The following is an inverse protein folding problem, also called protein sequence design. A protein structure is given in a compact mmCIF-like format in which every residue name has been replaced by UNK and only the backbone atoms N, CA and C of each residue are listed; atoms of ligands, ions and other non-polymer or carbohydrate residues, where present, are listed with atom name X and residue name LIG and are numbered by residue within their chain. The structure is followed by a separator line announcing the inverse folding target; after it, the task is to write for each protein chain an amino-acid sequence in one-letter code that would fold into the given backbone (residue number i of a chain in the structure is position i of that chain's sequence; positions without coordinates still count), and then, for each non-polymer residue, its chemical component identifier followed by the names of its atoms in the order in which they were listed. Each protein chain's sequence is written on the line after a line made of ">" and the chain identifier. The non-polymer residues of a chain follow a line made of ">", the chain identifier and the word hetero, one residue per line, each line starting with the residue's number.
data_IF_487008685323
#
_entry.id   IF_487008685323
#
_cell.length_a   1.000
_cell.length_b   1.000
_cell.length_c   1.000
_cell.angle_alpha   90.00
_cell.angle_beta   90.00
_cell.angle_gamma   90.00
#
_symmetry.space_group_name_H-M   'P 1'
#
loop_
_entity.id
_entity.type
_entity.pdbx_description
1 polymer ?
#
# COMPACT_ATOMS: atom_id res chain seq x y z
N UNK A 1 -25.89 -26.65 20.62
CA UNK A 1 -25.12 -26.40 19.36
C UNK A 1 -25.66 -24.86 18.86
N UNK A 2 -24.64 -23.66 19.03
CA UNK A 2 -24.32 -22.90 18.23
C UNK A 2 -23.25 -22.61 17.83
N UNK A 3 -23.04 -22.49 16.26
CA UNK A 3 -21.64 -22.70 15.33
C UNK A 3 -21.68 -21.96 13.94
N UNK A 4 -20.54 -21.08 13.90
CA UNK A 4 -20.47 -20.33 12.81
C UNK A 4 -21.26 -18.95 12.01
N UNK A 5 -20.94 -17.77 13.06
CA UNK A 5 -21.90 -16.55 12.76
C UNK A 5 -20.49 -15.91 12.85
N UNK A 6 -19.39 -16.13 13.82
CA UNK A 6 -18.07 -15.49 14.12
C UNK A 6 -16.91 -15.76 12.89
N UNK A 7 -17.25 -16.26 12.30
CA UNK A 7 -15.89 -16.31 10.88
C UNK A 7 -16.69 -15.45 9.69
N UNK A 8 -17.73 -15.20 9.41
CA UNK A 8 -18.44 -14.09 8.44
C UNK A 8 -18.04 -13.00 8.57
N UNK A 9 -18.20 -12.15 10.16
CA UNK A 9 -18.34 -10.93 10.55
C UNK A 9 -16.66 -10.58 10.36
N UNK A 10 -15.84 -11.12 10.62
CA UNK A 10 -14.22 -10.79 10.38
C UNK A 10 -14.08 -10.70 9.03
N UNK A 11 -14.28 -11.64 8.03
CA UNK A 11 -14.27 -11.66 6.68
C UNK A 11 -14.59 -10.20 6.16
N UNK A 12 -16.09 -9.88 6.41
CA UNK A 12 -16.87 -8.81 6.77
C UNK A 12 -16.06 -6.98 6.90
N UNK A 13 -14.88 -7.24 7.79
CA UNK A 13 -14.09 -5.90 8.47
C UNK A 13 -12.86 -5.88 7.26
N UNK A 14 -12.37 -6.79 6.77
CA UNK A 14 -11.52 -7.26 5.82
C UNK A 14 -11.83 -7.18 4.57
N UNK A 15 -12.88 -7.22 4.38
CA UNK A 15 -13.76 -6.70 3.36
C UNK A 15 -14.18 -5.63 3.24
N UNK A 16 -14.60 -4.69 4.35
CA UNK A 16 -15.02 -3.60 4.23
C UNK A 16 -13.73 -2.48 4.11
N UNK A 17 -12.71 -2.67 4.62
CA UNK A 17 -11.63 -1.99 4.63
C UNK A 17 -10.88 -2.14 2.82
N UNK A 18 -11.23 -3.13 2.25
CA UNK A 18 -11.13 -3.58 1.16
C UNK A 18 -12.25 -3.24 0.31
N UNK A 19 -13.48 -3.04 0.58
CA UNK A 19 -14.52 -2.82 -0.26
C UNK A 19 -14.34 -1.18 -0.32
N UNK A 20 -14.27 -0.31 0.79
CA UNK A 20 -13.88 0.85 0.47
C UNK A 20 -12.38 1.29 -0.53
N UNK A 21 -11.79 -0.10 -1.09
CA UNK A 21 -10.84 -0.55 -1.59
C UNK A 21 -11.86 -0.65 -3.00
N UNK A 22 -12.62 -1.09 -3.38
CA UNK A 22 -13.17 -1.36 -4.48
C UNK A 22 -12.33 -2.71 -5.48
N UNK A 23 -12.04 -4.01 -4.24
CA UNK A 23 -11.63 -5.06 -4.93
C UNK A 23 -12.74 -6.33 -4.41
N UNK A 24 -13.17 -6.46 -5.35
CA UNK A 24 -14.52 -7.73 -5.63
C UNK A 24 -13.37 -9.23 -5.66
N UNK A 25 -13.22 -9.42 -4.27
CA UNK A 25 -12.65 -11.27 -3.74
C UNK A 25 -13.81 -12.17 -5.27
N UNK A 26 -13.77 -12.41 -5.87
CA UNK A 26 -14.74 -13.56 -6.88
C UNK A 26 -14.77 -14.71 -5.61
N UNK A 27 -16.15 -14.58 -4.81
CA UNK A 27 -16.33 -15.34 -3.92
C UNK A 27 -17.10 -16.61 -5.80
N UNK A 28 -16.95 -18.07 -5.21
CA UNK A 28 -17.32 -18.65 -6.54
C UNK A 28 -18.74 -18.54 -6.06
N UNK A 29 -19.71 -18.70 -7.30
CA UNK A 29 -21.05 -18.24 -7.44
C UNK A 29 -22.06 -19.45 -6.94
N UNK A 30 -21.28 -20.43 -6.12
CA UNK A 30 -22.11 -21.75 -6.05
C UNK A 30 -22.64 -21.91 -4.37
N UNK A 31 -22.90 -20.13 -4.32
CA UNK A 31 -24.17 -20.23 -2.44
C UNK A 31 -25.33 -19.09 -2.66
N UNK A 32 -25.55 -18.76 -3.98
CA UNK A 32 -27.21 -17.88 -4.68
C UNK A 32 -27.75 -18.91 -5.38
N UNK A 33 -27.93 -20.07 -5.85
CA UNK A 33 -28.68 -20.44 -7.26
C UNK A 33 -30.11 -19.71 -7.00
N UNK A 34 -30.36 -19.28 -8.13
CA UNK A 34 -32.05 -19.23 -9.04
C UNK A 34 -32.05 -17.77 -8.69
N UNK A 35 -31.89 -16.45 -9.71
CA UNK A 35 -33.04 -16.40 -10.51
C UNK A 35 -32.60 -15.72 -12.01
N UNK A 36 -33.44 -16.13 -12.72
CA UNK A 36 -33.54 -16.41 -14.25
C UNK A 36 -33.53 -14.66 -14.75
N UNK A 37 -32.84 -13.51 -14.96
CA UNK A 37 -33.06 -12.44 -15.80
C UNK A 37 -31.68 -12.85 -16.87
N UNK A 38 -32.61 -13.15 -18.20
CA UNK A 38 -32.64 -12.57 -19.43
C UNK A 38 -31.32 -11.58 -19.65
N UNK A 39 -30.57 -11.66 -20.48
CA UNK A 39 -29.43 -10.55 -21.10
C UNK A 39 -29.99 -10.02 -22.00
N UNK A 40 -29.27 -8.51 -20.78
CA UNK A 40 -29.84 -6.84 -21.93
C UNK A 40 -28.78 -6.39 -21.13
N UNK A 41 -27.47 -6.25 -21.42
CA UNK A 41 -26.81 -4.84 -21.64
C UNK A 41 -25.30 -4.89 -22.35
N UNK A 42 -25.84 -4.34 -23.59
CA UNK A 42 -25.28 -3.23 -23.73
C UNK A 42 -23.79 -3.14 -24.11
N UNK A 43 -23.38 -2.88 -25.43
CA UNK A 43 -21.70 -2.91 -25.78
C UNK A 43 -21.98 -1.29 -25.02
N UNK A 44 -20.72 -1.53 -24.08
CA UNK A 44 -20.38 -0.07 -23.75
C UNK A 44 -18.61 -0.05 -24.53
N UNK A 45 -18.44 0.90 -25.67
CA UNK A 45 -17.25 1.12 -26.24
C UNK A 45 -16.52 2.16 -24.80
N UNK A 46 -15.82 1.36 -24.05
CA UNK A 46 -14.62 2.11 -22.82
C UNK A 46 -13.58 2.52 -23.86
N UNK A 47 -13.95 3.67 -24.57
CA UNK A 47 -12.07 4.49 -25.00
C UNK A 47 -11.87 4.98 -23.47
N UNK A 48 -10.97 4.57 -22.75
CA UNK A 48 -10.41 5.54 -21.52
C UNK A 48 -9.72 6.61 -21.87
N UNK A 49 -10.18 7.20 -20.04
CA UNK A 49 -9.46 8.61 -20.38
C UNK A 49 -8.08 8.59 -20.77
N UNK A 50 -7.40 7.51 -20.09
CA UNK A 50 -6.06 8.04 -20.17
C UNK A 50 -5.43 8.24 -18.82
N UNK A 51 -6.21 8.18 -17.80
CA UNK A 51 -6.21 8.56 -16.92
C UNK A 51 -6.59 7.74 -15.31
N UNK A 52 -5.75 7.87 -14.39
CA UNK A 52 -6.47 7.16 -12.99
C UNK A 52 -7.58 6.68 -12.54
N UNK A 53 -8.70 7.13 -13.13
CA UNK A 53 -10.19 6.76 -13.23
C UNK A 53 -10.33 5.56 -14.08
N UNK A 54 -9.82 5.42 -15.32
CA UNK A 54 -9.79 4.60 -15.85
C UNK A 54 -8.99 2.67 -15.04
N UNK A 55 -8.57 2.93 -13.96
CA UNK A 55 -8.39 1.51 -13.07
C UNK A 55 -9.85 1.56 -11.92
N UNK A 56 -11.09 2.18 -12.28
CA UNK A 56 -12.22 2.37 -11.08
C UNK A 56 -13.54 1.84 -11.92
N UNK A 57 -14.34 0.71 -11.72
CA UNK A 57 -15.23 0.69 -12.30
C UNK A 57 -16.21 1.82 -12.45
N UNK A 58 -17.16 2.53 -14.00
CA UNK A 58 -17.64 3.39 -13.81
C UNK A 58 -19.06 3.58 -12.89
N UNK A 59 -19.95 2.70 -11.97
CA UNK A 59 -20.59 3.12 -11.36
C UNK A 59 -19.51 3.47 -9.76
N UNK A 60 -18.47 3.44 -9.95
CA UNK A 60 -18.23 3.88 -8.30
C UNK A 60 -16.98 4.47 -8.60
N UNK A 61 -16.84 5.16 -9.49
CA UNK A 61 -15.88 6.54 -10.13
C UNK A 61 -16.42 7.73 -9.10
N UNK A 62 -17.44 8.31 -8.92
CA UNK A 62 -18.07 9.24 -8.23
C UNK A 62 -17.54 8.96 -6.57
N UNK A 63 -18.16 7.47 -6.17
CA UNK A 63 -17.70 7.73 -4.62
C UNK A 63 -16.12 7.33 -4.67
N UNK A 64 -15.04 6.50 -5.24
CA UNK A 64 -14.01 6.44 -4.97
C UNK A 64 -13.20 7.41 -5.20
N UNK A 65 -13.41 8.05 -6.40
CA UNK A 65 -12.24 9.11 -7.07
C UNK A 65 -12.93 10.71 -6.60
N UNK A 66 -13.80 10.74 -6.06
CA UNK A 66 -13.91 12.26 -5.38
C UNK A 66 -13.79 13.94 -6.23
N UNK A 67 -14.58 13.96 -6.82
CA UNK A 67 -14.68 15.55 -8.13
C UNK A 67 -14.42 16.94 -7.59
N UNK A 68 -14.13 16.79 -6.34
CA UNK A 68 -13.57 17.83 -5.03
C UNK A 68 -13.01 18.99 -5.59
N UNK A 69 -13.18 20.13 -4.90
CA UNK A 69 -12.30 20.98 -5.39
C UNK A 69 -11.78 21.18 -4.01
N UNK A 70 -10.63 21.98 -3.43
CA UNK A 70 -9.87 22.00 -2.26
C UNK A 70 -10.41 23.22 -1.58
N UNK A 71 -10.91 22.82 -0.18
CA UNK A 71 -11.55 24.03 0.60
C UNK A 71 -10.95 24.25 1.74
N UNK A 72 -10.44 25.75 1.32
CA UNK A 72 -9.44 26.02 2.74
C UNK A 72 -10.95 26.67 3.53
N UNK A 73 -10.15 27.12 5.02
CA UNK A 73 -10.74 28.02 6.03
C UNK A 73 -9.84 28.40 6.83
N UNK A 74 -9.85 29.67 7.97
CA UNK A 74 -9.18 29.75 9.13
C UNK A 74 -8.03 29.36 9.76
N UNK A 75 -8.53 27.80 9.77
CA UNK A 75 -7.06 26.83 10.60
C UNK A 75 -6.81 25.93 9.87
N UNK A 76 -7.37 25.69 8.50
CA UNK A 76 -7.02 24.40 7.32
C UNK A 76 -7.12 24.74 5.98
N UNK A 77 -6.11 24.72 5.69
CA UNK A 77 -5.21 24.88 3.94
C UNK A 77 -5.33 23.53 3.54
N UNK A 78 -6.16 23.46 2.39
CA UNK A 78 -5.89 22.36 1.43
C UNK A 78 -5.50 22.93 0.12
N UNK A 79 -4.86 21.67 -0.49
CA UNK A 79 -4.42 21.61 -1.85
C UNK A 79 -4.86 20.65 -2.71
N UNK A 80 -5.42 20.94 -4.04
CA UNK A 80 -5.57 19.82 -4.72
C UNK A 80 -4.62 19.24 -5.78
N UNK A 81 -4.68 18.05 -5.38
CA UNK A 81 -3.44 17.19 -5.88
C UNK A 81 -3.71 17.00 -7.41
N UNK A 82 -3.05 17.24 -8.39
CA UNK A 82 -2.68 17.87 -10.08
C UNK A 82 -3.75 16.19 -10.61
N UNK A 83 -3.28 14.74 -10.23
CA UNK A 83 -3.59 13.95 -10.33
C UNK A 83 -4.71 13.60 -10.16
N UNK A 84 -6.11 13.04 -10.74
CA UNK A 84 -7.12 12.85 -10.39
C UNK A 84 -6.97 11.93 -9.71
N UNK A 85 -8.08 10.76 -9.36
CA UNK A 85 -8.29 9.79 -8.32
C UNK A 85 -6.96 9.16 -8.17
N UNK A 86 -5.95 9.76 -7.95
CA UNK A 86 -4.74 9.41 -7.38
C UNK A 86 -4.56 8.82 -5.91
N UNK A 87 -5.63 8.18 -4.83
CA UNK A 87 -5.79 7.81 -4.10
C UNK A 87 -4.72 7.84 -3.07
N UNK A 88 -4.20 9.06 -2.70
CA UNK A 88 -2.82 9.30 -1.78
C UNK A 88 -2.93 8.20 -0.48
N UNK A 89 -2.20 7.48 -0.14
CA UNK A 89 -2.32 6.86 0.96
C UNK A 89 -0.89 7.46 1.67
N UNK A 90 0.40 7.08 1.43
CA UNK A 90 1.33 7.38 2.33
C UNK A 90 1.57 8.44 2.19
N UNK A 91 2.61 9.06 3.12
CA UNK A 91 3.23 10.37 2.95
C UNK A 91 3.92 10.87 4.16
N UNK A 92 4.82 10.99 3.74
CA UNK A 92 6.65 11.80 4.62
C UNK A 92 6.90 12.79 4.26
N UNK A 93 7.81 14.05 5.23
CA UNK A 93 8.44 14.84 4.91
C UNK A 93 9.98 14.68 4.86
N UNK A 94 11.11 15.17 3.74
CA UNK A 94 12.36 15.17 3.72
C UNK A 94 12.71 16.57 4.33
N UNK A 95 13.85 16.28 4.95
CA UNK A 95 14.78 17.44 5.61
C UNK A 95 14.41 18.88 5.49
N UNK A 96 14.18 18.78 4.13
CA UNK A 96 14.26 20.18 3.70
C UNK A 96 13.01 20.94 3.95
N UNK A 97 11.92 20.29 4.30
CA UNK A 97 10.65 20.56 5.02
C UNK A 97 9.22 19.97 3.38
N UNK A 98 9.99 19.30 2.25
CA UNK A 98 9.23 19.25 1.09
C UNK A 98 8.53 18.06 1.22
N UNK A 99 7.22 18.10 1.40
CA UNK A 99 6.31 16.86 1.55
C UNK A 99 6.25 16.06 0.32
N UNK A 100 6.34 14.73 0.71
CA UNK A 100 6.17 13.56 0.03
C UNK A 100 4.70 12.91 0.13
N UNK A 101 4.53 11.92 -0.94
CA UNK A 101 3.29 10.62 -0.49
C UNK A 101 2.95 9.91 -2.11
N UNK A 102 2.87 8.96 -1.79
CA UNK A 102 2.81 7.95 -3.35
C UNK A 102 0.66 8.11 -3.19
N UNK A 103 0.71 7.92 -4.88
CA UNK A 103 -0.54 8.07 -5.76
C UNK A 103 -0.87 6.39 -5.91
N UNK A 104 -1.43 5.95 -4.48
CA UNK A 104 -1.71 4.24 -4.71
C UNK A 104 -2.25 3.96 -6.47
N UNK A 105 -3.33 4.37 -6.60
CA UNK A 105 -4.13 4.59 -8.27
C UNK A 105 -3.29 4.98 -9.52
N UNK A 106 -2.20 5.30 -9.30
CA UNK A 106 -1.41 5.40 -10.52
C UNK A 106 0.27 5.09 -10.40
N UNK A 107 0.67 4.58 -9.20
CA UNK A 107 1.76 4.07 -8.84
C UNK A 107 3.21 5.42 -8.57
N UNK A 108 2.56 6.46 -8.96
CA UNK A 108 3.12 7.59 -9.14
C UNK A 108 4.06 8.24 -7.57
N UNK A 109 4.83 8.79 -7.56
CA UNK A 109 5.16 9.47 -6.73
C UNK A 109 4.70 11.19 -6.70
N UNK A 110 4.76 11.76 -5.77
CA UNK A 110 4.38 13.60 -5.47
C UNK A 110 5.12 14.10 -4.77
N UNK A 111 5.80 14.96 -5.21
CA UNK A 111 6.29 16.04 -3.91
C UNK A 111 5.70 17.32 -4.07
N UNK A 112 5.18 17.95 -2.96
CA UNK A 112 4.98 19.35 -2.61
C UNK A 112 5.79 20.31 -1.52
N UNK A 113 5.31 21.60 -2.41
CA UNK A 113 6.88 22.68 -1.88
C UNK A 113 5.81 23.36 -1.03
N UNK A 114 5.81 23.52 0.20
CA UNK A 114 5.17 24.15 0.92
C UNK A 114 5.59 25.95 0.89
N UNK A 115 6.32 25.63 0.57
CA UNK A 115 7.12 27.57 0.43
C UNK A 115 6.47 28.39 -0.73
N UNK A 116 5.91 27.52 -1.95
CA UNK A 116 5.61 27.79 -3.54
C UNK A 116 3.77 27.33 -3.28
N UNK A 117 3.46 26.20 -2.52
CA UNK A 117 2.06 25.62 -2.91
C UNK A 117 2.24 25.20 -4.42
N UNK A 118 3.30 24.25 -4.74
CA UNK A 118 2.99 23.49 -5.84
C UNK A 118 3.95 22.60 -5.44
N UNK A 119 2.84 21.67 -6.96
CA UNK A 119 2.85 20.04 -7.08
C UNK A 119 4.53 19.62 -8.09
N UNK A 120 4.96 18.45 -7.70
CA UNK A 120 5.83 17.85 -8.84
C UNK A 120 5.59 16.89 -8.40
N UNK A 121 5.15 15.87 -9.99
CA UNK A 121 4.95 14.23 -9.33
C UNK A 121 5.58 13.63 -10.61
N UNK A 122 6.36 12.12 -10.38
CA UNK A 122 7.11 11.55 -10.62
C UNK A 122 6.52 10.44 -11.78
N UNK A 123 6.25 10.18 -12.77
CA UNK A 123 5.94 8.95 -13.23
C UNK A 123 6.74 7.93 -12.69
N UNK A 124 6.19 6.55 -12.85
CA UNK A 124 6.97 5.02 -12.24
C UNK A 124 6.84 4.49 -13.96
N UNK A 125 7.36 4.37 -14.99
CA UNK A 125 7.08 3.99 -16.04
C UNK A 125 7.47 2.28 -15.56
N UNK A 126 7.68 1.54 -14.45
CA UNK A 126 8.10 0.11 -14.05
C UNK A 126 6.52 -0.24 -13.87
N UNK A 127 5.78 0.90 -12.58
CA UNK A 127 4.86 0.04 -12.63
C UNK A 127 3.88 -0.16 -13.42
N UNK A 128 3.67 0.84 -14.51
CA UNK A 128 2.69 0.72 -15.45
C UNK A 128 3.03 -0.51 -16.25
N UNK A 129 4.22 -0.83 -16.70
CA UNK A 129 4.63 -1.89 -17.46
C UNK A 129 4.25 -3.10 -16.41
N UNK A 130 4.35 -3.52 -15.24
CA UNK A 130 4.07 -4.48 -14.69
C UNK A 130 3.02 -4.94 -14.66
N UNK A 131 1.92 -4.31 -15.01
CA UNK A 131 0.36 -4.35 -15.08
C UNK A 131 -0.15 -4.01 -16.35
N UNK A 132 0.82 -3.66 -17.33
CA UNK A 132 0.33 -4.24 -18.76
C UNK A 132 0.72 -5.29 -18.92
N UNK A 133 1.78 -5.65 -18.37
CA UNK A 133 2.36 -7.77 -18.70
C UNK A 133 1.22 -8.03 -17.81
N UNK A 134 0.93 -7.79 -16.62
CA UNK A 134 0.11 -8.92 -15.97
C UNK A 134 -1.42 -9.00 -16.97
N UNK A 135 -2.01 -7.59 -17.58
CA UNK A 135 -3.10 -7.26 -18.26
C UNK A 135 -3.40 -8.69 -19.38
N UNK A 136 -2.21 -8.65 -20.15
CA UNK A 136 -1.43 -8.94 -21.34
C UNK A 136 -1.81 -10.15 -20.84
N UNK A 137 -1.21 -11.29 -19.84
CA UNK A 137 -1.60 -12.65 -19.59
C UNK A 137 -2.81 -13.13 -18.71
N UNK A 138 -3.46 -12.01 -18.34
CA UNK A 138 -4.89 -12.00 -17.86
C UNK A 138 -6.06 -12.16 -19.09
N UNK A 139 -5.29 -11.14 -20.16
CA UNK A 139 -6.50 -11.27 -21.45
C UNK A 139 -7.58 -10.66 -20.93
N UNK A 140 -7.46 -9.61 -19.81
CA UNK A 140 -8.28 -8.53 -19.03
C UNK A 140 -7.37 -7.77 -18.59
N UNK A 141 -8.15 -6.13 -18.66
CA UNK A 141 -7.39 -5.04 -18.22
C UNK A 141 -7.07 -5.39 -16.37
N UNK A 142 -5.94 -5.35 -16.06
CA UNK A 142 -5.86 -5.57 -14.72
C UNK A 142 -5.46 -4.12 -14.16
N UNK A 143 -6.43 -3.26 -12.82
CA UNK A 143 -5.90 -1.83 -12.85
C UNK A 143 -4.46 -1.88 -11.95
N UNK A 144 -4.38 -1.16 -12.49
CA UNK A 144 -2.96 -0.58 -11.96
C UNK A 144 -2.88 0.20 -10.31
N UNK A 145 -3.00 -0.45 -9.64
CA UNK A 145 -3.15 -0.27 -7.89
C UNK A 145 -2.68 -0.89 -6.83
N UNK A 146 -2.43 -0.49 -5.82
CA UNK A 146 -2.13 -1.48 -4.56
C UNK A 146 -2.48 -0.42 -3.31
N UNK A 147 -2.00 -1.64 -2.35
CA UNK A 147 -2.25 -0.29 -0.95
C UNK A 147 -0.90 -0.08 -0.69
N UNK A 148 -0.91 1.22 -0.54
CA UNK A 148 0.74 1.65 0.22
C UNK A 148 0.50 2.61 0.62
N UNK A 149 0.80 1.99 2.00
CA UNK A 149 0.31 2.46 3.63
C UNK A 149 1.77 3.03 4.54
N UNK A 150 2.96 2.54 3.92
CA UNK A 150 4.05 3.34 4.31
C UNK A 150 4.93 4.26 3.70
N UNK A 151 5.42 5.22 3.58
CA UNK A 151 6.70 5.59 3.54
C UNK A 151 7.85 6.28 4.48
N UNK A 152 9.01 6.51 3.83
CA UNK A 152 9.93 7.00 4.97
C UNK A 152 10.81 7.86 3.97
N UNK A 153 11.65 8.70 4.26
CA UNK A 153 13.06 9.47 3.76
C UNK A 153 14.36 8.80 4.38
N UNK A 154 14.98 8.48 3.50
CA UNK A 154 16.42 7.54 3.97
C UNK A 154 17.61 8.95 3.60
N UNK A 155 18.06 8.93 4.82
CA UNK A 155 19.55 9.53 4.65
C UNK A 155 20.32 9.74 3.08
N UNK A 156 19.92 8.68 2.71
CA UNK A 156 20.79 8.44 1.04
C UNK A 156 20.30 9.38 0.07
N UNK A 157 19.45 10.13 0.41
CA UNK A 157 18.20 11.32 -0.88
C UNK A 157 17.27 10.36 -1.75
N UNK A 158 16.67 9.17 -0.97
CA UNK A 158 15.55 8.52 -1.63
C UNK A 158 14.50 8.29 -0.50
N UNK A 159 13.25 8.27 -1.32
CA UNK A 159 11.54 7.67 -0.46
C UNK A 159 11.66 6.33 -0.68
N UNK A 160 11.10 5.98 0.49
CA UNK A 160 10.87 4.35 0.65
C UNK A 160 9.65 4.36 0.89
N UNK A 161 8.41 3.34 0.20
CA UNK A 161 7.29 2.82 0.41
C UNK A 161 7.07 1.75 0.29
N UNK A 162 5.97 1.08 0.42
CA UNK A 162 5.60 -0.10 0.56
C UNK A 162 4.30 -0.34 -0.45
N UNK A 163 4.23 -1.62 -1.28
CA UNK A 163 3.56 -2.08 -2.07
C UNK A 163 2.76 -3.39 -1.15
N UNK A 164 1.85 -3.17 -1.02
CA UNK A 164 1.46 -4.28 0.41
C UNK A 164 0.63 -5.42 -1.17
N UNK A 165 0.04 -4.98 -1.73
CA UNK A 165 -0.56 -6.26 -2.72
C UNK A 165 0.07 -6.90 -3.53
N UNK A 166 1.30 -6.07 -3.89
CA UNK A 166 2.14 -6.86 -4.22
C UNK A 166 3.68 -7.43 -4.15
N UNK A 167 3.43 -7.35 -2.94
CA UNK A 167 4.43 -7.57 -1.77
C UNK A 167 5.98 -7.23 -2.36
N UNK A 168 6.36 -5.92 -2.68
CA UNK A 168 7.27 -5.27 -2.34
C UNK A 168 7.52 -4.13 -2.24
N UNK A 169 8.94 -3.63 -1.56
CA UNK A 169 8.90 -1.62 -1.55
C UNK A 169 9.70 -1.48 -2.40
N UNK A 170 9.43 0.18 -2.82
CA UNK A 170 9.99 0.68 -4.22
C UNK A 170 10.40 1.72 -3.19
N UNK A 171 11.43 2.02 -3.83
CA UNK A 171 12.68 3.09 -3.58
C UNK A 171 13.00 4.37 -4.85
N UNK A 172 12.60 5.43 -4.75
CA UNK A 172 12.44 6.12 -5.41
C UNK A 172 14.25 7.35 -5.36
N UNK A 173 14.83 7.53 -5.87
CA UNK A 173 16.42 8.55 -5.52
C UNK A 173 15.52 9.71 -6.47
N UNK A 174 16.23 10.79 -5.16
CA UNK A 174 15.37 12.15 -5.40
C UNK A 174 16.83 12.28 -6.51
N UNK A 175 17.78 12.26 -6.04
CA UNK A 175 19.05 12.78 -6.97
C UNK A 175 18.66 12.43 -8.70
N UNK A 176 18.51 11.00 -8.33
CA UNK A 176 18.66 10.37 -10.27
C UNK A 176 17.05 10.35 -10.44
N UNK A 177 16.17 10.79 -9.93
CA UNK A 177 14.83 10.87 -10.37
C UNK A 177 14.54 9.66 -10.74
N UNK A 178 14.48 8.11 -10.51
CA UNK A 178 14.91 6.89 -10.67
C UNK A 178 14.06 6.24 -9.81
N UNK A 179 13.19 4.76 -10.08
CA UNK A 179 12.65 3.86 -9.16
C UNK A 179 13.16 2.74 -9.36
N UNK A 180 13.55 2.47 -8.03
CA UNK A 180 14.02 0.78 -7.86
C UNK A 180 12.96 -0.01 -7.17
N UNK A 181 12.82 -1.21 -7.16
CA UNK A 181 12.15 -2.55 -6.83
C UNK A 181 13.06 -3.52 -5.57
N UNK A 182 12.72 -3.56 -4.47
CA UNK A 182 12.79 -4.61 -3.93
C UNK A 182 11.54 -5.85 -3.19
N UNK A 183 11.81 -7.09 -4.45
CA UNK A 183 10.68 -7.56 -3.57
C UNK A 183 10.35 -8.23 -2.05
N UNK A 184 9.61 -8.31 -1.40
CA UNK A 184 9.61 -8.52 -0.37
C UNK A 184 9.71 -10.36 0.00
N UNK A 185 10.86 -10.64 0.93
CA UNK A 185 11.32 -11.99 1.06
C UNK A 185 10.09 -12.93 1.88
N UNK A 186 10.15 -13.92 0.77
CA UNK A 186 9.21 -14.67 0.66
C UNK A 186 8.45 -14.28 -0.59
N UNK A 187 7.72 -13.34 -1.46
CA UNK A 187 6.98 -13.26 -2.21
C UNK A 187 7.18 -14.09 -3.37
N UNK A 188 8.16 -15.16 -3.37
CA UNK A 188 8.31 -16.69 -4.09
C UNK A 188 8.01 -17.51 -3.38
N UNK A 189 6.49 -17.41 -2.70
CA UNK A 189 6.63 -18.79 -1.72
C UNK A 189 4.94 -18.89 -0.88
N UNK A 190 4.29 -19.39 -0.84
CA UNK A 190 2.98 -19.47 0.34
C UNK A 190 2.98 -18.99 1.42
N UNK A 191 3.93 -17.85 2.00
CA UNK A 191 3.07 -17.12 3.26
C UNK A 191 2.92 -16.22 2.92
N UNK A 192 1.90 -15.52 2.80
CA UNK A 192 1.03 -14.14 3.00
C UNK A 192 1.69 -13.06 3.57
N UNK A 193 1.81 -12.59 2.67
CA UNK A 193 2.54 -11.08 3.32
C UNK A 193 1.65 -10.18 2.46
N UNK A 194 2.45 -8.79 3.66
CA UNK A 194 1.55 -7.52 3.46
C UNK A 194 2.31 -6.93 4.22
N UNK A 195 3.81 -6.21 3.30
CA UNK A 195 3.93 -4.74 3.76
C UNK A 195 3.44 -3.90 3.94
N UNK A 196 2.69 -3.21 5.25
CA UNK A 196 2.08 -2.49 6.02
C UNK A 196 2.12 -1.01 6.17
N UNK A 197 3.83 -0.98 6.94
CA UNK A 197 4.29 0.12 7.36
C UNK A 197 5.65 0.12 7.26
N UNK A 198 5.96 0.99 7.00
CA UNK A 198 7.94 1.48 6.69
C UNK A 198 8.32 2.28 7.48
N UNK A 199 9.55 1.92 8.14
CA UNK A 199 10.47 3.55 8.76
C UNK A 199 11.77 3.35 8.33
N UNK A 200 12.31 4.29 7.98
CA UNK A 200 13.92 4.08 7.75
C UNK A 200 14.67 4.41 9.28
N UNK A 201 15.66 3.85 9.73
CA UNK A 201 16.53 3.89 10.92
C UNK A 201 18.26 3.48 10.42
N UNK A 202 18.41 5.00 9.96
CA UNK A 202 19.78 5.14 9.69
C UNK A 202 20.06 4.20 7.80
N UNK A 203 20.67 2.82 8.11
CA UNK A 203 21.02 2.57 6.80
C UNK A 203 19.92 1.41 6.86
N UNK A 204 19.23 1.18 7.56
CA UNK A 204 18.24 0.59 7.47
C UNK A 204 16.72 0.65 7.47
N UNK A 205 15.52 -0.61 6.67
CA UNK A 205 14.55 -0.18 6.62
C UNK A 205 14.02 -1.03 7.26
N UNK A 206 12.95 -0.57 8.00
CA UNK A 206 12.26 -1.79 8.76
C UNK A 206 10.27 -1.45 8.42
N UNK A 207 9.56 -2.68 8.36
CA UNK A 207 8.66 -2.76 8.38
C UNK A 207 7.76 -3.67 8.60
N UNK A 208 6.69 -3.53 8.55
CA UNK A 208 5.82 -4.24 9.63
C UNK A 208 5.13 -4.79 7.84
N UNK A 209 5.04 -6.80 8.23
CA UNK A 209 4.45 -7.24 7.06
C UNK A 209 3.19 -8.19 7.91
N UNK A 210 2.00 -7.19 8.17
CA UNK A 210 0.68 -7.43 8.45
C UNK A 210 0.06 -8.87 8.43
N UNK A 211 0.32 -9.46 7.13
CA UNK A 211 -0.15 -10.60 6.80
C UNK A 211 1.04 -11.95 7.10
N UNK A 212 2.20 -11.49 7.13
CA UNK A 212 3.47 -12.30 7.98
C UNK A 212 3.40 -12.29 9.58
N UNK A 213 2.31 -11.22 10.29
CA UNK A 213 2.69 -11.46 11.46
C UNK A 213 4.21 -11.11 12.37
N UNK A 214 4.93 -10.31 11.35
CA UNK A 214 5.98 -9.94 11.81
C UNK A 214 6.75 -8.67 11.49
N UNK A 215 7.68 -7.88 12.52
CA UNK A 215 8.23 -7.15 11.61
C UNK A 215 9.79 -7.52 10.94
N UNK A 216 9.68 -6.82 9.80
CA UNK A 216 10.56 -7.14 8.63
C UNK A 216 12.04 -6.45 9.06
N UNK A 217 13.23 -6.78 9.07
CA UNK A 217 14.56 -5.83 8.64
C UNK A 217 15.23 -6.24 7.65
N UNK A 218 15.71 -4.77 6.62
CA UNK A 218 16.38 -4.72 6.27
C UNK A 218 18.02 -3.96 5.81
N UNK A 219 19.24 -4.45 6.14
CA UNK A 219 20.16 -3.74 6.28
C UNK A 219 21.21 -3.58 4.82
N UNK A 220 21.03 -2.45 5.30
CA UNK A 220 22.42 -2.25 4.09
C UNK A 220 23.44 -1.31 4.54
N UNK A 221 23.98 -1.69 5.07
CA UNK A 221 25.38 -1.24 5.67
C UNK A 221 26.61 -1.89 5.43
N UNK A 222 26.40 -2.96 4.78
CA UNK A 222 27.15 -3.99 4.06
C UNK A 222 27.44 -4.33 3.04
N UNK A 223 26.79 -3.52 2.12
CA UNK A 223 26.42 -4.37 0.62
C UNK A 223 28.28 -4.43 -0.48
N UNK A 224 28.66 -3.89 0.20
CA UNK A 224 30.42 -3.77 -0.33
C UNK A 224 30.85 -5.34 -0.59
N UNK A 225 30.41 -5.97 -0.02
CA UNK A 225 31.18 -7.50 0.24
C UNK A 225 30.37 -8.37 -0.89
N UNK A 226 29.00 -8.36 -1.01
CA UNK A 226 28.83 -9.87 -1.35
C UNK A 226 27.29 -9.12 -2.55
N UNK A 227 27.23 -7.90 -2.29
CA UNK A 227 25.76 -7.23 -2.54
C UNK A 227 24.69 -7.92 -2.24
N UNK A 228 24.70 -8.51 -0.91
CA UNK A 228 23.14 -9.37 -0.86
C UNK A 228 22.69 -8.37 0.48
N UNK A 229 21.57 -7.88 0.63
CA UNK A 229 20.68 -7.12 1.82
C UNK A 229 20.22 -8.01 2.70
N UNK A 230 21.11 -7.86 3.60
CA UNK A 230 20.23 -8.83 5.23
C UNK A 230 19.54 -8.10 5.68
N UNK A 231 18.61 -9.49 5.46
CA UNK A 231 17.16 -9.40 6.05
C UNK A 231 17.28 -10.71 7.34
N UNK A 232 16.35 -10.20 8.17
CA UNK A 232 15.70 -10.64 9.66
C UNK A 232 14.52 -10.12 10.05
N UNK A 233 13.86 -11.43 10.71
CA UNK A 233 12.68 -11.03 11.28
C UNK A 233 12.07 -11.11 12.48
N UNK A 234 11.21 -10.13 13.54
CA UNK A 234 11.33 -10.39 14.66
C UNK A 234 9.81 -10.93 14.38
N UNK A 235 9.28 -11.63 14.86
CA UNK A 235 7.90 -12.70 14.47
C UNK A 235 7.20 -12.20 15.94
N UNK A 236 5.79 -12.14 15.75
CA UNK A 236 4.72 -11.70 17.04
C UNK A 236 5.14 -13.10 17.36
N UNK A 237 5.16 -12.89 19.14
CA UNK A 237 5.00 -14.29 19.86
C UNK A 237 3.63 -14.74 20.21
N UNK A 238 2.69 -14.36 19.38
CA UNK A 238 1.24 -15.36 19.71
C UNK A 238 1.13 -15.51 18.01
N UNK A 239 0.96 -16.76 17.86
CA UNK A 239 0.49 -17.35 16.66
C UNK A 239 -0.98 -17.32 15.96
N UNK A 240 -0.97 -16.92 14.59
CA UNK A 240 -2.07 -16.92 14.10
C UNK A 240 -2.46 -15.15 14.20
N UNK A 241 -1.73 -14.62 14.82
CA UNK A 241 -1.92 -12.85 14.90
C UNK A 241 -1.67 -12.08 13.64
N UNK A 242 -2.17 -11.06 14.12
CA UNK A 242 -1.74 -9.50 13.26
C UNK A 242 -0.76 -8.72 13.90
N UNK A 243 0.32 -8.55 13.07
CA UNK A 243 1.27 -7.18 13.35
C UNK A 243 0.68 -6.10 12.69
N UNK A 244 0.31 -4.63 13.65
CA UNK A 244 0.36 -3.93 13.13
C UNK A 244 1.37 -2.03 13.06
N UNK A 245 0.67 -1.32 13.84
CA UNK A 245 1.71 -0.27 14.14
C UNK A 245 3.19 -0.52 15.06
N UNK A 246 3.94 -0.23 14.60
CA UNK A 246 5.15 -0.37 15.63
C UNK A 246 6.31 1.32 15.38
N UNK A 247 6.71 1.33 16.76
CA UNK A 247 7.66 2.85 16.92
C UNK A 247 8.82 2.25 17.73
N UNK A 248 10.14 3.03 17.46
CA UNK A 248 11.74 3.27 18.01
C UNK A 248 11.34 4.02 19.39
N UNK A 249 11.87 3.88 20.00
CA UNK A 249 11.48 4.89 21.36
C UNK A 249 13.06 5.46 21.17
N UNK A 250 13.28 6.26 22.34
CA UNK A 250 14.70 6.97 22.12
C UNK A 250 16.48 6.15 23.27
N UNK A 251 15.96 4.90 23.28
CA UNK A 251 16.40 3.43 24.24
C UNK A 251 16.82 2.69 23.14
N UNK A 252 16.83 2.71 21.80
CA UNK A 252 16.82 1.78 20.56
C UNK A 252 15.34 0.61 21.04
N UNK A 253 14.37 0.32 21.57
CA UNK A 253 13.76 -0.79 21.77
C UNK A 253 12.51 -0.14 20.53
N UNK A 254 12.29 -1.51 20.51
CA UNK A 254 11.32 -1.41 19.45
C UNK A 254 9.93 -1.72 19.91
N UNK A 255 9.15 -1.17 19.11
CA UNK A 255 7.22 -1.22 20.29
C UNK A 255 6.95 -1.85 19.07
N UNK A 256 6.07 -2.95 18.95
CA UNK A 256 4.97 -2.69 18.03
C UNK A 256 3.51 -3.64 18.76
N UNK A 257 2.43 -3.20 18.17
CA UNK A 257 1.35 -3.82 18.41
C UNK A 257 0.40 -5.31 17.80
N UNK A 258 0.45 -6.28 18.41
CA UNK A 258 0.00 -7.70 17.82
C UNK A 258 -1.41 -7.56 18.30
N UNK A 259 -2.33 -8.25 17.67
CA UNK A 259 -3.39 -9.14 17.56
C UNK A 259 -4.13 -10.27 17.56
N UNK A 260 -5.36 -10.94 17.83
CA UNK A 260 -6.06 -11.57 17.35
C UNK A 260 -7.28 -11.38 17.64
N UNK A 261 -8.18 -11.02 16.20
CA UNK A 261 -9.51 -10.87 15.74
C UNK A 261 -10.26 -11.20 16.93
N UNK A 262 -10.87 -10.28 17.67
CA UNK A 262 -12.06 -10.73 18.54
C UNK A 262 -11.66 -11.65 19.85
N UNK A 263 -9.94 -11.62 19.84
CA UNK A 263 -9.45 -12.58 21.08
C UNK A 263 -8.80 -11.49 21.69
N UNK A 264 -7.51 -10.88 21.88
CA UNK A 264 -6.56 -10.27 22.68
C UNK A 264 -6.03 -9.31 21.17
N UNK A 265 -5.14 -8.27 22.04
CA UNK A 265 -4.21 -7.61 21.84
C UNK A 265 -3.04 -6.99 22.47
N UNK A 266 -1.82 -7.25 22.32
CA UNK A 266 -0.44 -7.14 22.83
C UNK A 266 0.01 -5.94 22.54
N UNK A 267 0.43 -5.59 23.03
CA UNK A 267 1.89 -4.54 23.00
C UNK A 267 2.93 -5.59 23.30
N UNK A 268 4.14 -5.11 22.42
CA UNK A 268 5.63 -6.11 21.91
C UNK A 268 6.30 -5.01 22.81
N UNK A 269 7.36 -5.54 23.64
CA UNK A 269 8.60 -4.68 23.39
C UNK A 269 9.53 -5.50 22.99
N UNK A 270 10.75 -5.39 22.19
CA UNK A 270 11.91 -6.21 21.69
C UNK A 270 13.09 -5.20 22.35
N UNK A 271 13.85 -5.58 23.46
CA UNK A 271 14.77 -5.03 23.48
C UNK A 271 16.11 -5.51 22.64
N UNK A 272 16.65 -4.47 22.07
CA UNK A 272 17.38 -4.76 20.92
C UNK A 272 18.95 -4.67 21.39
#
# INVERSE_FOLDING_TARGET
>A
MKRRTKGIMFFAFIAGIMLASGITIAIPSTFFENTDTTEVSKIITSTGTGTPLDNIPLEQQDELCGTGEAVSNSFVTEYKIPTVCSQPLAITTDPSGMVWFVQTNSGNLAKFDPVKEEFTEFDNPIWDTIFENISEQMGEKIPARSMMWGMDYSPDDSIWYTDGDNGALWRFSITDESYDILPFPGSMGSERMFPQKLSVDGSRIIVNDFLGSKLSFFDFANVQEDNEIRTFGIPSPIENSYTADFTIDSEDNFWYTTWIPRETGILVKFDY
#
